data_IF_558080190282
#
_entry.id   IF_558080190282
#
_cell.length_a   1.000
_cell.length_b   1.000
_cell.length_c   1.000
_cell.angle_alpha   90.00
_cell.angle_beta   90.00
_cell.angle_gamma   90.00
#
_symmetry.space_group_name_H-M   'P 1'
#
loop_
_entity.id
_entity.type
_entity.pdbx_description
1 polymer ?
#
# COMPACT_ATOMS: atom_id res chain seq x y z
N UNK A 1 5.98 -5.14 -16.65
CA UNK A 1 7.05 -5.91 -15.95
C UNK A 1 6.74 -7.25 -15.18
N UNK A 2 6.88 -8.17 -14.86
CA UNK A 2 6.75 -9.38 -13.73
C UNK A 2 6.29 -8.64 -12.55
N UNK A 3 5.19 -9.35 -11.59
CA UNK A 3 4.76 -8.56 -10.41
C UNK A 3 5.80 -9.51 -9.58
N UNK A 4 6.00 -8.26 -8.74
CA UNK A 4 7.04 -8.45 -7.40
C UNK A 4 6.88 -7.54 -6.68
N UNK A 5 7.25 -8.24 -5.46
CA UNK A 5 6.80 -7.70 -4.23
C UNK A 5 8.46 -7.90 -3.37
N UNK A 6 8.10 -6.66 -3.13
CA UNK A 6 10.32 -6.24 -2.19
C UNK A 6 9.80 -5.73 -0.73
N UNK A 7 9.99 -6.62 0.41
CA UNK A 7 10.01 -6.57 1.45
C UNK A 7 10.99 -4.90 1.82
N UNK A 8 10.07 -4.44 2.34
CA UNK A 8 11.12 -3.46 3.68
C UNK A 8 11.20 -3.59 4.55
N UNK A 9 10.63 -4.32 5.09
CA UNK A 9 11.03 -4.82 6.76
C UNK A 9 9.95 -5.90 7.52
N UNK A 10 9.46 -6.33 8.30
CA UNK A 10 8.82 -7.29 8.67
C UNK A 10 6.63 -7.01 8.94
N UNK A 11 6.77 -5.49 8.27
CA UNK A 11 5.49 -4.85 8.29
C UNK A 11 5.31 -4.11 7.23
N UNK A 12 6.27 -4.14 6.78
CA UNK A 12 6.38 -3.11 5.07
C UNK A 12 6.66 -3.48 3.99
N UNK A 13 5.93 -3.14 2.75
CA UNK A 13 6.33 -4.12 1.46
C UNK A 13 5.72 -3.07 0.55
N UNK A 14 6.54 -3.55 -0.59
CA UNK A 14 6.21 -3.17 -1.94
C UNK A 14 5.93 -4.30 -2.89
N UNK A 15 4.22 -3.59 -3.18
CA UNK A 15 3.32 -4.61 -3.70
C UNK A 15 3.17 -4.03 -5.40
N UNK A 16 4.12 -4.99 -6.48
CA UNK A 16 3.80 -4.19 -7.92
C UNK A 16 3.50 -5.07 -8.77
N UNK A 17 2.83 -4.85 -10.11
CA UNK A 17 2.60 -5.64 -10.96
C UNK A 17 2.55 -4.60 -12.49
N UNK A 18 1.80 -4.67 -13.52
CA UNK A 18 2.13 -4.33 -14.66
C UNK A 18 1.21 -3.07 -15.14
N UNK A 19 -0.25 -2.99 -13.66
CA UNK A 19 -0.99 -1.74 -13.50
C UNK A 19 -0.76 -1.31 -12.54
N UNK A 20 -0.50 -1.95 -11.45
CA UNK A 20 -0.54 -1.03 -9.83
C UNK A 20 0.77 -1.04 -9.19
N UNK A 21 1.16 -0.32 -8.52
CA UNK A 21 2.19 0.06 -7.30
C UNK A 21 1.31 0.16 -6.25
N UNK A 22 1.31 -0.59 -4.91
CA UNK A 22 1.18 -0.29 -4.02
C UNK A 22 2.35 -0.36 -2.72
N UNK A 23 2.22 0.41 -1.78
CA UNK A 23 3.24 0.76 -0.69
C UNK A 23 2.39 0.48 0.48
N UNK A 24 2.81 -0.49 1.39
CA UNK A 24 2.26 -0.71 2.57
C UNK A 24 3.42 -0.41 3.83
N UNK A 25 3.06 0.68 4.71
CA UNK A 25 3.29 0.90 5.82
C UNK A 25 2.54 0.62 6.71
N UNK A 26 3.56 -0.89 7.62
CA UNK A 26 3.73 -1.21 8.96
C UNK A 26 3.57 -0.23 10.01
N UNK A 27 3.32 -0.71 11.12
CA UNK A 27 3.80 0.30 12.61
C UNK A 27 5.14 1.07 12.91
N UNK A 28 5.70 0.31 13.28
CA UNK A 28 7.67 0.64 13.31
C UNK A 28 8.50 0.88 11.82
N UNK A 29 8.21 1.26 10.87
CA UNK A 29 8.80 1.52 9.89
C UNK A 29 9.81 2.87 9.61
N UNK A 30 10.78 2.53 9.22
CA UNK A 30 12.24 3.68 8.85
C UNK A 30 11.83 4.48 7.90
N UNK A 31 11.80 5.25 7.97
CA UNK A 31 12.05 6.61 6.58
C UNK A 31 13.19 5.72 5.44
N UNK A 32 14.52 5.46 6.26
CA UNK A 32 15.22 5.14 5.25
C UNK A 32 15.70 3.94 4.68
N UNK A 33 14.43 3.18 5.25
CA UNK A 33 14.58 1.36 4.70
C UNK A 33 13.41 1.39 2.81
N UNK A 34 12.30 2.52 3.57
CA UNK A 34 11.38 2.51 2.69
C UNK A 34 11.84 3.49 1.27
N UNK A 35 12.67 4.67 1.63
CA UNK A 35 13.49 5.41 0.55
C UNK A 35 14.30 4.12 -0.23
N UNK A 36 14.94 3.63 0.61
CA UNK A 36 16.50 3.08 0.14
C UNK A 36 15.76 1.68 -1.43
N UNK A 37 14.40 1.07 -0.75
CA UNK A 37 13.71 0.62 -1.19
C UNK A 37 13.09 0.93 -2.59
N UNK A 38 12.70 2.16 -2.45
CA UNK A 38 11.53 2.68 -3.62
C UNK A 38 12.96 3.05 -4.53
N UNK A 39 13.82 3.30 -3.99
CA UNK A 39 15.25 3.63 -5.10
C UNK A 39 15.73 2.28 -5.97
N UNK A 40 16.03 1.74 -4.82
CA UNK A 40 16.00 -0.22 -5.82
C UNK A 40 15.34 -0.40 -6.97
N UNK A 41 14.13 -0.53 -6.09
CA UNK A 41 12.66 -0.57 -7.35
C UNK A 41 12.69 -0.26 -8.28
N UNK A 42 13.32 1.23 -8.46
CA UNK A 42 13.19 2.13 -9.28
C UNK A 42 11.10 2.98 -9.98
N UNK A 43 11.16 2.92 -8.88
CA UNK A 43 9.72 3.50 -8.46
C UNK A 43 9.61 4.71 -9.14
N UNK A 44 8.48 5.06 -10.19
CA UNK A 44 8.37 6.14 -10.53
C UNK A 44 6.80 6.91 -9.88
N UNK A 45 6.16 5.94 -10.09
CA UNK A 45 4.56 6.29 -9.32
C UNK A 45 4.00 4.94 -8.44
N UNK A 46 3.32 5.64 -7.52
CA UNK A 46 3.03 4.90 -6.59
C UNK A 46 1.18 4.86 -6.40
N UNK A 47 0.83 4.14 -6.88
CA UNK A 47 -0.97 4.16 -6.99
C UNK A 47 -1.51 4.20 -5.25
N UNK A 48 -0.67 3.42 -4.92
CA UNK A 48 -1.95 3.26 -3.16
C UNK A 48 -0.12 3.20 -2.33
N UNK A 49 -0.54 4.35 -1.37
CA UNK A 49 0.04 3.91 0.15
C UNK A 49 -1.11 3.39 0.77
N UNK A 50 -0.76 2.40 1.63
CA UNK A 50 -1.46 1.87 2.71
C UNK A 50 -0.85 2.00 3.65
N UNK A 51 -1.37 2.54 4.88
CA UNK A 51 -1.15 3.22 6.24
C UNK A 51 -1.95 2.26 7.33
N UNK A 52 -0.91 1.19 8.21
CA UNK A 52 -1.86 0.64 8.94
C UNK A 52 -2.01 1.09 10.37
N UNK A 53 -1.71 2.02 10.71
CA UNK A 53 -1.64 2.90 11.67
C UNK A 53 -1.06 4.51 11.52
N UNK A 54 -1.84 5.63 12.34
CA UNK A 54 -1.97 6.66 11.91
C UNK A 54 -0.84 6.91 13.09
N UNK A 55 0.56 8.03 12.46
CA UNK A 55 1.32 8.67 13.26
C UNK A 55 1.96 10.14 12.99
N UNK A 56 2.64 11.20 13.20
CA UNK A 56 3.76 12.17 12.81
C UNK A 56 4.43 11.24 11.88
N UNK A 57 5.12 10.37 12.26
CA UNK A 57 6.47 10.11 11.31
C UNK A 57 6.14 9.86 9.88
N UNK A 58 4.95 8.87 10.05
CA UNK A 58 4.29 8.73 8.60
C UNK A 58 3.89 9.07 7.74
N UNK A 59 2.99 10.70 8.43
CA UNK A 59 3.00 12.13 8.25
C UNK A 59 3.87 12.64 7.26
N UNK A 60 5.19 12.25 7.69
CA UNK A 60 6.52 13.10 7.19
C UNK A 60 7.14 12.13 6.29
N UNK A 61 7.29 11.15 6.61
CA UNK A 61 7.59 10.00 5.01
C UNK A 61 6.54 9.83 4.00
N UNK A 62 5.41 9.83 4.17
CA UNK A 62 4.21 10.30 2.75
C UNK A 62 4.50 11.59 2.34
N UNK A 63 4.73 12.96 3.12
CA UNK A 63 4.70 14.16 2.59
C UNK A 63 6.11 14.03 1.82
N UNK A 64 7.15 13.15 2.34
CA UNK A 64 8.68 13.28 1.56
C UNK A 64 8.25 12.22 0.67
N UNK A 65 7.89 11.47 0.36
CA UNK A 65 7.26 10.29 -0.85
C UNK A 65 6.97 11.16 -1.76
N UNK A 66 5.80 12.00 -1.65
CA UNK A 66 4.87 12.68 -2.44
C UNK A 66 5.60 13.85 -2.97
N UNK A 67 6.90 14.35 -2.56
CA UNK A 67 7.95 15.00 -3.64
C UNK A 67 8.95 14.59 -4.23
N UNK A 68 8.81 13.47 -4.54
CA UNK A 68 9.64 12.95 -5.40
C UNK A 68 9.34 11.67 -6.43
N UNK A 69 7.98 11.37 -5.56
CA UNK A 69 7.45 9.94 -6.40
C UNK A 69 5.95 10.75 -6.45
N UNK A 70 5.11 10.57 -8.30
CA UNK A 70 3.58 10.92 -7.82
C UNK A 70 3.09 9.77 -7.09
N UNK A 71 1.90 9.83 -6.55
CA UNK A 71 1.19 9.09 -5.34
C UNK A 71 -0.10 9.54 -5.32
N UNK A 72 -0.75 8.85 -6.23
CA UNK A 72 -2.30 8.95 -6.08
C UNK A 72 -3.14 8.91 -5.14
N UNK A 73 -3.06 8.06 -4.53
CA UNK A 73 -3.83 7.64 -3.18
C UNK A 73 -3.08 7.79 -1.86
N UNK A 74 -3.90 7.53 -0.89
CA UNK A 74 -3.11 7.54 0.62
C UNK A 74 -4.53 6.64 1.36
N UNK A 75 -4.26 5.35 2.09
CA UNK A 75 -5.26 4.70 2.48
C UNK A 75 -4.94 4.83 4.10
N UNK A 76 -5.80 4.99 4.77
CA UNK A 76 -5.22 5.23 6.56
C UNK A 76 -6.33 5.15 7.22
N UNK A 77 -6.34 4.03 8.95
CA UNK A 77 -7.27 3.89 9.26
C UNK A 77 -8.34 4.99 9.78
N UNK A 78 -7.35 6.36 9.47
CA UNK A 78 -8.19 7.54 10.01
C UNK A 78 -7.30 8.73 9.31
N UNK A 79 -7.88 9.89 9.35
CA UNK A 79 -7.65 11.36 8.48
C UNK A 79 -7.52 12.08 9.29
N UNK A 80 -6.03 11.24 10.35
CA UNK A 80 -5.64 12.59 11.47
C UNK A 80 -4.02 13.02 10.85
N UNK A 81 -3.44 12.79 9.88
CA UNK A 81 -2.19 12.83 9.08
C UNK A 81 -1.88 14.38 8.06
N UNK A 82 -3.02 14.38 7.68
CA UNK A 82 -2.80 15.73 6.76
C UNK A 82 -2.35 15.84 5.85
N UNK A 83 -2.29 14.75 4.95
CA UNK A 83 -1.70 13.96 3.90
C UNK A 83 -2.36 13.15 3.07
N UNK A 84 -3.93 13.91 3.05
CA UNK A 84 -4.65 13.87 1.99
C UNK A 84 -5.36 12.13 1.92
N UNK A 85 -5.33 11.47 3.05
CA UNK A 85 -5.59 10.52 3.54
C UNK A 85 -7.17 10.04 3.51
N UNK A 86 -7.53 8.60 2.69
CA UNK A 86 -8.76 8.49 2.50
C UNK A 86 -8.81 7.36 3.80
N UNK A 87 -10.27 6.73 4.51
CA UNK A 87 -10.36 5.93 5.08
C UNK A 87 -11.34 5.40 3.99
N UNK A 88 -10.80 4.15 3.55
CA UNK A 88 -11.24 3.22 2.75
C UNK A 88 -12.60 2.44 3.23
N UNK A 89 -13.14 1.93 2.75
CA UNK A 89 -14.82 1.10 2.87
C UNK A 89 -14.06 -0.37 3.48
N UNK A 90 -14.81 -0.78 4.13
CA UNK A 90 -14.32 -2.06 4.58
C UNK A 90 -14.91 -3.02 3.16
N UNK A 91 -14.42 -3.85 3.12
CA UNK A 91 -14.31 -5.00 2.23
C UNK A 91 -14.03 -4.73 0.76
N UNK A 92 -13.08 -3.78 0.57
CA UNK A 92 -13.19 -3.03 -0.60
C UNK A 92 -11.56 -3.94 -0.97
N UNK A 93 -12.11 -3.82 -2.32
CA UNK A 93 -10.78 -5.12 -2.82
C UNK A 93 -9.98 -4.52 -3.73
N UNK A 94 -8.33 -4.83 -3.92
CA UNK A 94 -7.92 -4.50 -5.23
C UNK A 94 -6.86 -5.49 -5.12
N UNK A 95 -6.77 -6.03 -6.65
CA UNK A 95 -6.35 -6.87 -7.25
C UNK A 95 -4.92 -6.53 -7.61
N UNK A 96 -4.00 -7.12 -6.88
CA UNK A 96 -2.38 -6.94 -7.14
C UNK A 96 -1.91 -8.25 -7.41
N UNK A 97 -0.75 -8.51 -8.75
CA UNK A 97 -0.28 -9.70 -9.04
C UNK A 97 -1.21 -10.86 -9.03
N UNK A 98 -2.68 -10.81 -9.00
CA UNK A 98 -3.31 -11.70 -9.26
C UNK A 98 -3.71 -12.20 -7.62
N UNK A 99 -3.22 -11.46 -6.66
CA UNK A 99 -3.41 -11.61 -5.25
C UNK A 99 -4.71 -10.37 -4.73
N UNK A 100 -5.97 -10.41 -4.39
CA UNK A 100 -6.98 -9.86 -3.55
C UNK A 100 -6.56 -9.27 -2.60
N UNK A 101 -6.41 -8.27 -2.23
CA UNK A 101 -6.27 -7.31 -1.12
C UNK A 101 -7.76 -6.61 -1.08
N UNK A 102 -8.12 -7.26 0.48
CA UNK A 102 -9.26 -7.04 0.83
C UNK A 102 -9.29 -6.03 1.88
N UNK A 103 -9.72 -4.97 2.46
CA UNK A 103 -9.61 -3.80 3.39
C UNK A 103 -10.33 -4.55 4.62
N UNK A 104 -9.74 -4.23 5.66
CA UNK A 104 -10.50 -4.94 6.70
C UNK A 104 -10.16 -3.65 7.40
N UNK A 105 -10.72 -3.18 8.80
CA UNK A 105 -10.71 -2.24 9.57
C UNK A 105 -10.87 -2.55 11.45
N UNK A 106 -10.29 -2.84 11.91
CA UNK A 106 -10.20 -3.24 13.48
C UNK A 106 -9.84 -2.38 14.14
N UNK A 107 -10.54 -1.74 15.06
CA UNK A 107 -10.83 -0.49 15.60
C UNK A 107 -10.03 0.92 14.92
N UNK A 108 -8.57 0.90 15.20
CA UNK A 108 -8.07 2.25 14.39
C UNK A 108 -6.84 1.28 13.63
N UNK A 109 -7.19 0.52 13.24
CA UNK A 109 -6.07 0.02 12.53
C UNK A 109 -6.58 -0.87 11.11
N UNK A 110 -6.45 -0.05 10.19
CA UNK A 110 -6.22 -0.70 8.96
C UNK A 110 -5.40 -2.65 8.68
N UNK A 111 -6.10 -3.05 8.12
CA UNK A 111 -5.56 -4.33 8.02
C UNK A 111 -5.67 -4.99 6.30
N UNK A 112 -4.91 -5.80 5.37
CA UNK A 112 -4.90 -5.80 4.48
C UNK A 112 -5.41 -7.48 4.42
N UNK A 113 -6.39 -7.94 4.27
CA UNK A 113 -6.28 -9.32 4.15
C UNK A 113 -5.74 -9.80 2.66
N UNK A 114 -5.27 -11.29 2.41
CA UNK A 114 -4.43 -11.58 1.35
C UNK A 114 -5.28 -12.69 0.91
N UNK A 115 -6.04 -12.75 -0.14
CA UNK A 115 -6.14 -14.18 -0.58
C UNK A 115 -5.88 -14.20 -2.29
N UNK A 116 -5.09 -15.40 -2.40
CA UNK A 116 -4.50 -15.57 -4.13
C UNK A 116 -5.96 -16.11 -4.53
N UNK A 117 -6.36 -14.33 -5.60
CA UNK A 117 -7.80 -14.45 -6.57
C UNK A 117 -7.35 -15.66 -7.64
N UNK A 118 -7.77 -16.68 -7.47
CA UNK A 118 -7.80 -17.85 -8.80
C UNK A 118 -8.85 -16.89 -9.60
N UNK A 119 -8.21 -16.49 -10.59
CA UNK A 119 -8.61 -16.10 -11.67
C UNK A 119 -8.88 -16.86 -13.06
N UNK A 120 -10.02 -17.78 -12.24
CA UNK A 120 -10.37 -19.10 -13.06
C UNK A 120 -12.29 -18.95 -12.66
N UNK A 121 -12.93 -18.11 -13.12
CA UNK A 121 -14.28 -18.49 -13.84
C UNK A 121 -15.09 -17.45 -14.46
N UNK A 122 -14.17 -16.92 -15.24
CA UNK A 122 -14.93 -16.68 -16.45
C UNK A 122 -14.87 -17.59 -17.69
N UNK A 123 -15.65 -18.74 -18.35
CA UNK A 123 -15.82 -19.00 -19.41
C UNK A 123 -16.72 -20.45 -19.33
N UNK A 124 -17.88 -20.39 -18.70
CA UNK A 124 -19.02 -21.49 -19.54
C UNK A 124 -20.34 -21.30 -18.60
N UNK A 125 -21.57 -21.03 -19.15
CA UNK A 125 -22.80 -20.61 -18.46
C UNK A 125 -23.50 -19.90 -19.14
#
# INVERSE_FOLDING_TARGET
MPAETQVIDSESTIWQDHRVTVLELGGPTSPEDVLSTLRKANIGAIDLVVVHSSSFGKASLIGWIRTHHVVHAVWAPEITMGVGEVIPPAGTQLLVDGVTLTVEIEGNRLLLDTEIGNAASDLDG
#
